data_IF_567879990622
#
_entry.id   IF_567879990622
#
_cell.length_a   1.000
_cell.length_b   1.000
_cell.length_c   1.000
_cell.angle_alpha   90.00
_cell.angle_beta   90.00
_cell.angle_gamma   90.00
#
_symmetry.space_group_name_H-M   'P 1'
#
loop_
_entity.id
_entity.type
_entity.pdbx_description
1 polymer ?
#
# COMPACT_ATOMS: atom_id res chain seq x y z
N UNK A 1 1.31 -2.87 0.55
CA UNK A 1 1.21 -3.54 -0.38
C UNK A 1 1.90 -5.15 -0.50
N UNK A 2 0.83 -5.76 -1.46
CA UNK A 2 0.48 -7.01 -1.63
C UNK A 2 1.35 -7.43 -3.59
N UNK A 3 2.53 -8.43 -3.97
CA UNK A 3 2.13 -8.93 -4.95
C UNK A 3 1.34 -10.07 -5.28
N UNK A 4 0.74 -9.98 -5.92
CA UNK A 4 -0.85 -10.49 -6.75
C UNK A 4 0.21 -12.29 -7.14
N UNK A 5 1.46 -11.86 -7.76
CA UNK A 5 1.88 -13.08 -8.80
C UNK A 5 3.26 -13.44 -7.14
N UNK A 6 3.96 -13.26 -6.16
CA UNK A 6 3.98 -13.41 -5.12
C UNK A 6 3.38 -13.04 -4.04
N UNK A 7 2.94 -13.99 -3.58
CA UNK A 7 1.85 -13.69 -2.67
C UNK A 7 2.85 -13.56 -0.85
N UNK A 8 3.62 -14.33 -0.91
CA UNK A 8 4.25 -14.55 0.33
C UNK A 8 5.70 -13.66 0.54
N UNK A 9 6.02 -12.50 -0.78
CA UNK A 9 7.07 -11.61 -0.31
C UNK A 9 6.44 -10.18 -0.28
N UNK A 10 6.81 -9.85 1.21
CA UNK A 10 6.07 -8.88 1.84
C UNK A 10 7.26 -7.25 1.34
N UNK A 11 6.00 -6.64 0.74
CA UNK A 11 6.52 -5.53 -0.31
C UNK A 11 7.05 -3.67 0.79
N UNK A 12 6.19 -3.74 2.03
CA UNK A 12 6.64 -3.38 2.68
C UNK A 12 4.91 -2.44 2.73
N UNK A 13 4.85 -1.29 3.43
CA UNK A 13 3.68 -0.79 4.09
C UNK A 13 4.00 0.26 4.97
N UNK A 14 3.17 1.35 5.62
CA UNK A 14 3.20 2.41 6.51
C UNK A 14 1.74 2.68 6.90
N UNK A 15 1.44 3.91 7.64
CA UNK A 15 0.35 4.40 8.39
C UNK A 15 1.36 5.68 8.09
N UNK A 16 0.15 6.63 8.27
CA UNK A 16 0.26 8.60 8.75
C UNK A 16 -1.01 8.77 9.69
N UNK A 17 -1.29 9.59 9.83
CA UNK A 17 -1.98 10.42 11.03
C UNK A 17 -2.78 11.05 9.15
N UNK A 18 -3.83 11.03 9.41
CA UNK A 18 -4.62 11.91 8.26
C UNK A 18 -4.96 13.56 8.85
N UNK A 19 -4.02 14.09 8.12
CA UNK A 19 -3.79 15.75 8.71
C UNK A 19 -4.70 16.87 7.52
N UNK A 20 -6.28 16.19 6.99
CA UNK A 20 -7.32 16.78 5.91
C UNK A 20 -6.04 17.30 4.61
N UNK A 21 -5.02 16.47 4.41
CA UNK A 21 -4.69 16.48 2.84
C UNK A 21 -5.37 15.14 2.41
N UNK A 22 -5.01 16.31 0.59
CA UNK A 22 -5.32 15.05 -0.56
C UNK A 22 -4.50 13.96 -0.64
N UNK A 23 -3.36 14.66 -0.43
CA UNK A 23 -1.89 13.90 -1.04
C UNK A 23 -1.06 13.53 0.64
N UNK A 24 -0.03 12.15 -0.47
CA UNK A 24 -0.05 11.38 1.32
C UNK A 24 1.37 11.91 0.88
N UNK A 25 2.45 12.59 1.70
CA UNK A 25 3.61 12.88 1.65
C UNK A 25 4.62 11.86 1.08
N UNK A 26 5.81 11.86 0.51
CA UNK A 26 6.90 11.22 0.42
C UNK A 26 7.36 10.66 1.36
N UNK A 27 7.89 9.48 1.93
CA UNK A 27 8.55 8.64 2.86
C UNK A 27 7.42 8.18 3.98
N UNK A 28 6.09 8.19 3.71
CA UNK A 28 5.17 7.88 4.55
C UNK A 28 4.62 6.57 4.89
N UNK A 29 5.02 5.58 3.96
CA UNK A 29 5.22 4.32 3.59
C UNK A 29 6.52 3.76 3.17
N UNK A 30 7.04 2.35 3.65
CA UNK A 30 8.20 2.47 2.95
C UNK A 30 7.88 1.10 1.86
N UNK A 31 8.58 1.25 0.68
CA UNK A 31 8.40 0.01 -0.46
C UNK A 31 9.47 -0.46 -0.97
N UNK A 32 9.42 -2.06 -0.39
CA UNK A 32 10.73 -2.36 -0.95
C UNK A 32 10.41 -3.09 -2.81
N UNK A 33 10.83 -2.13 -3.48
CA UNK A 33 10.91 -2.29 -5.03
C UNK A 33 10.97 -3.52 -5.60
N UNK A 34 10.70 -3.34 -7.08
CA UNK A 34 9.82 -4.88 -7.85
C UNK A 34 10.52 -5.90 -8.35
N UNK A 35 10.22 -7.01 -7.42
CA UNK A 35 10.83 -8.27 -8.05
C UNK A 35 10.78 -8.69 -9.11
N UNK A 36 12.38 -8.35 -9.95
CA UNK A 36 12.73 -8.61 -11.24
C UNK A 36 13.19 -9.54 -10.86
N UNK A 37 12.99 -11.03 -11.80
CA UNK A 37 12.31 -11.04 -13.55
C UNK A 37 10.71 -11.56 -13.30
N UNK A 38 10.35 -10.45 -14.36
CA UNK A 38 8.89 -10.46 -15.15
C UNK A 38 8.00 -9.97 -14.52
N UNK A 39 6.83 -9.69 -15.43
CA UNK A 39 5.75 -8.28 -14.75
C UNK A 39 5.00 -8.84 -14.05
N UNK A 40 4.83 -8.42 -12.62
CA UNK A 40 4.28 -8.96 -11.84
C UNK A 40 2.46 -7.42 -11.52
N UNK A 41 1.11 -8.07 -10.88
CA UNK A 41 0.64 -7.37 -10.56
C UNK A 41 0.45 -6.56 -8.70
N UNK A 42 0.26 -5.96 -8.36
CA UNK A 42 1.28 -4.84 -7.50
C UNK A 42 -0.18 -4.58 -6.77
N UNK A 43 -0.95 -4.69 -5.69
CA UNK A 43 -2.21 -4.44 -5.47
C UNK A 43 -2.10 -3.35 -3.97
N UNK A 44 -2.43 -2.57 -3.98
CA UNK A 44 -2.13 -1.32 -2.57
C UNK A 44 -3.37 -1.35 -1.99
N UNK A 45 -3.29 -1.51 -1.01
CA UNK A 45 -4.84 -1.51 0.13
C UNK A 45 -4.57 -0.05 0.88
N UNK A 46 -5.31 0.49 0.99
CA UNK A 46 -5.37 1.97 2.04
C UNK A 46 -6.81 1.60 3.19
N UNK A 47 -6.05 1.73 4.47
CA UNK A 47 -7.24 1.38 5.57
C UNK A 47 -7.19 2.74 6.11
N UNK A 48 -8.93 3.64 5.90
CA UNK A 48 -8.67 4.43 6.95
C UNK A 48 -9.30 4.12 8.06
N UNK A 49 -8.74 4.64 9.50
CA UNK A 49 -9.08 4.72 10.74
C UNK A 49 -9.34 5.76 11.84
N UNK A 50 -10.38 5.38 12.55
CA UNK A 50 -10.72 6.51 14.03
C UNK A 50 -9.73 6.72 14.46
N UNK A 51 -9.76 7.39 15.54
CA UNK A 51 -9.01 7.85 17.11
C UNK A 51 -8.72 6.55 17.92
N UNK A 52 -9.59 5.55 17.67
CA UNK A 52 -9.74 4.48 18.49
C UNK A 52 -8.96 3.50 17.38
N UNK A 53 -8.83 3.34 16.54
CA UNK A 53 -8.05 2.96 15.20
C UNK A 53 -9.35 1.59 14.90
N UNK A 54 -10.77 1.71 14.73
CA UNK A 54 -11.17 1.20 14.08
C UNK A 54 -11.69 1.86 12.92
N UNK A 55 -11.58 0.31 11.59
CA UNK A 55 -11.58 0.74 10.61
C UNK A 55 -13.00 1.20 10.09
N UNK A 56 -12.67 2.57 9.18
CA UNK A 56 -13.20 3.45 8.87
C UNK A 56 -14.36 2.83 6.94
N UNK A 57 -13.05 2.21 6.48
CA UNK A 57 -13.20 1.65 5.37
C UNK A 57 -12.01 1.59 4.77
N UNK A 58 -11.85 0.16 3.82
CA UNK A 58 -10.72 0.29 3.06
C UNK A 58 -10.93 0.29 1.27
N UNK A 59 -10.07 0.92 0.55
CA UNK A 59 -10.27 1.09 -1.02
C UNK A 59 -8.94 0.13 -1.13
N UNK A 60 -9.36 -0.30 -2.42
CA UNK A 60 -7.40 -0.99 -3.27
C UNK A 60 -7.26 -0.26 -4.45
N UNK A 61 -5.67 -0.43 -5.08
CA UNK A 61 -6.12 0.02 -6.37
C UNK A 61 -4.89 -1.34 -6.70
N UNK A 62 -5.22 -1.73 -7.98
CA UNK A 62 -3.99 -2.87 -8.94
C UNK A 62 -3.21 -1.97 -9.90
N UNK A 63 -1.58 -2.16 -9.90
CA UNK A 63 -1.20 -1.35 -11.24
C UNK A 63 -0.48 -3.05 -12.12
N UNK A 64 -0.05 -3.28 -12.95
CA UNK A 64 0.71 -4.42 -13.56
C UNK A 64 1.78 -3.32 -13.92
N UNK A 65 2.72 -3.63 -13.04
CA UNK A 65 4.62 -3.08 -13.13
C UNK A 65 4.95 -4.30 -14.31
N UNK A 66 5.71 -3.83 -14.56
CA UNK A 66 6.72 -4.59 -15.53
C UNK A 66 7.75 -5.46 -14.51
#
# INVERSE_FOLDING_TARGET
MKDVDAPRSLHGGGSASYQGAADVPSGTFNFIGPCRPGSHVYEWSITARDAAGKSLGTTTSRLKYP
#
